data_IF_085748658973
#
_entry.id   IF_085748658973
#
_cell.length_a   1.000
_cell.length_b   1.000
_cell.length_c   1.000
_cell.angle_alpha   90.00
_cell.angle_beta   90.00
_cell.angle_gamma   90.00
#
_symmetry.space_group_name_H-M   'P 1'
#
loop_
_entity.id
_entity.type
_entity.pdbx_description
1 polymer ?
#
# COMPACT_ATOMS: atom_id res chain seq x y z
N UNK A 1 -51.06 -15.18 -51.12
CA UNK A 1 -50.54 -15.73 -49.65
C UNK A 1 -51.62 -16.30 -49.47
N UNK A 2 -51.13 -17.72 -49.36
CA UNK A 2 -52.27 -18.94 -48.47
C UNK A 2 -52.35 -18.89 -47.10
N UNK A 3 -53.29 -18.50 -46.80
CA UNK A 3 -53.60 -18.71 -44.84
C UNK A 3 -53.78 -20.06 -45.00
N UNK A 4 -52.95 -20.52 -44.35
CA UNK A 4 -53.54 -22.52 -43.99
C UNK A 4 -54.25 -22.41 -43.00
N UNK A 5 -55.52 -23.33 -43.82
CA UNK A 5 -56.92 -23.50 -43.00
C UNK A 5 -56.38 -24.34 -41.43
N UNK A 6 -55.88 -23.42 -40.34
CA UNK A 6 -55.77 -24.12 -39.15
C UNK A 6 -57.28 -23.84 -38.43
N UNK A 7 -57.25 -24.93 -37.71
CA UNK A 7 -57.91 -25.48 -36.79
C UNK A 7 -58.26 -24.31 -35.50
N UNK A 8 -59.52 -23.50 -35.19
CA UNK A 8 -59.01 -22.74 -33.87
C UNK A 8 -58.93 -23.18 -32.62
N UNK A 9 -58.57 -24.72 -32.53
CA UNK A 9 -58.26 -25.49 -31.51
C UNK A 9 -56.33 -25.39 -31.97
N UNK A 10 -55.99 -25.08 -32.51
CA UNK A 10 -54.52 -24.79 -32.83
C UNK A 10 -54.10 -23.29 -32.58
N UNK A 11 -55.00 -22.38 -33.20
CA UNK A 11 -55.07 -21.00 -32.62
C UNK A 11 -54.91 -20.92 -31.33
N UNK A 12 -55.83 -21.86 -30.33
CA UNK A 12 -55.56 -21.60 -28.82
C UNK A 12 -54.47 -21.80 -28.28
N UNK A 13 -53.71 -23.12 -29.19
CA UNK A 13 -52.56 -23.53 -28.73
C UNK A 13 -51.01 -22.63 -28.53
N UNK A 14 -51.63 -21.95 -29.78
CA UNK A 14 -50.12 -21.42 -30.10
C UNK A 14 -50.28 -20.14 -29.30
N UNK A 15 -51.23 -19.29 -28.87
CA UNK A 15 -51.87 -18.20 -28.27
C UNK A 15 -51.58 -18.73 -26.68
N UNK A 16 -51.78 -19.65 -26.25
CA UNK A 16 -51.09 -20.25 -25.00
C UNK A 16 -49.48 -20.20 -24.80
N UNK A 17 -48.88 -20.95 -25.91
CA UNK A 17 -47.29 -20.79 -26.00
C UNK A 17 -46.95 -19.46 -26.06
N UNK A 18 -47.53 -18.86 -26.93
CA UNK A 18 -46.80 -17.38 -26.89
C UNK A 18 -46.70 -16.51 -25.65
N UNK A 19 -47.97 -16.93 -24.83
CA UNK A 19 -48.20 -16.40 -23.54
C UNK A 19 -47.03 -16.53 -22.50
N UNK A 20 -47.29 -18.24 -22.34
CA UNK A 20 -46.33 -19.08 -21.44
C UNK A 20 -44.73 -18.30 -21.14
N UNK A 21 -44.36 -18.16 -23.03
CA UNK A 21 -43.04 -17.86 -23.44
C UNK A 21 -42.55 -15.96 -22.91
N UNK A 22 -43.76 -15.52 -23.46
CA UNK A 22 -43.50 -14.27 -23.04
C UNK A 22 -43.97 -14.01 -21.10
N UNK A 23 -44.42 -14.72 -20.31
CA UNK A 23 -44.40 -15.24 -18.95
C UNK A 23 -42.66 -15.24 -19.02
N UNK A 24 -42.21 -16.78 -19.32
CA UNK A 24 -41.04 -17.00 -19.17
C UNK A 24 -39.82 -16.21 -19.26
N UNK A 25 -39.76 -15.35 -20.39
CA UNK A 25 -39.31 -14.26 -20.66
C UNK A 25 -39.54 -12.72 -19.95
N UNK A 26 -40.39 -12.81 -18.74
CA UNK A 26 -40.62 -11.73 -18.05
C UNK A 26 -40.13 -12.71 -16.66
N UNK A 27 -39.79 -13.81 -16.38
CA UNK A 27 -39.49 -13.95 -14.93
C UNK A 27 -37.64 -14.45 -15.27
N UNK A 28 -36.84 -14.09 -16.81
CA UNK A 28 -35.12 -14.14 -16.65
C UNK A 28 -34.72 -12.61 -15.95
N UNK A 29 -34.17 -12.31 -14.72
CA UNK A 29 -33.77 -11.40 -14.18
C UNK A 29 -32.90 -10.19 -15.59
N UNK A 30 -33.20 -9.20 -15.27
CA UNK A 30 -32.41 -8.55 -15.79
C UNK A 30 -31.26 -8.11 -15.13
N UNK A 31 -30.30 -8.77 -15.07
CA UNK A 31 -28.53 -8.40 -14.78
C UNK A 31 -28.30 -7.70 -15.55
N UNK A 32 -28.76 -6.82 -15.77
CA UNK A 32 -27.74 -5.32 -16.62
C UNK A 32 -28.30 -4.19 -15.46
N UNK A 33 -28.22 -4.22 -14.30
CA UNK A 33 -28.10 -2.52 -13.30
C UNK A 33 -27.10 -1.98 -13.29
N UNK A 34 -26.73 -0.84 -13.67
CA UNK A 34 -26.13 0.14 -12.98
C UNK A 34 -26.50 0.29 -11.87
N UNK A 35 -24.60 0.61 -11.06
CA UNK A 35 -25.04 0.89 -9.95
C UNK A 35 -25.52 1.50 -9.49
N UNK A 36 -26.72 1.23 -8.29
CA UNK A 36 -27.85 2.43 -7.81
C UNK A 36 -27.13 3.19 -6.30
N UNK A 37 -27.22 4.17 -6.50
CA UNK A 37 -26.67 5.22 -5.31
C UNK A 37 -26.86 4.78 -3.85
N UNK A 38 -27.72 3.97 -3.87
CA UNK A 38 -28.51 2.97 -2.70
C UNK A 38 -26.89 1.70 -1.73
N UNK A 39 -26.20 1.88 -3.16
CA UNK A 39 -24.90 0.67 -2.75
C UNK A 39 -23.74 2.01 -2.13
N UNK A 40 -24.01 3.02 -2.03
CA UNK A 40 -22.35 4.01 -2.19
C UNK A 40 -22.55 4.08 -0.70
N UNK A 41 -24.05 3.74 0.02
CA UNK A 41 -24.56 4.54 1.29
C UNK A 41 -24.01 3.68 2.21
N UNK A 42 -24.26 2.23 1.91
CA UNK A 42 -23.53 1.58 2.92
C UNK A 42 -22.36 1.42 3.38
N UNK A 43 -21.23 1.76 2.71
CA UNK A 43 -19.72 1.35 2.45
C UNK A 43 -19.00 2.12 3.74
N UNK A 44 -18.22 1.36 4.51
CA UNK A 44 -17.66 1.64 6.09
C UNK A 44 -16.06 1.48 6.18
N UNK A 45 -15.81 0.73 5.28
CA UNK A 45 -14.75 0.17 5.38
C UNK A 45 -13.81 -0.01 3.73
N UNK A 46 -12.53 -0.61 3.83
CA UNK A 46 -11.82 -0.04 2.69
C UNK A 46 -12.00 -1.92 1.98
N UNK A 47 -12.09 -2.78 2.38
CA UNK A 47 -12.54 -4.23 1.51
C UNK A 47 -13.61 -3.89 0.80
N UNK A 48 -14.74 -3.50 1.85
CA UNK A 48 -16.10 -3.00 0.88
C UNK A 48 -15.72 -1.53 0.13
N UNK A 49 -15.21 -0.62 0.16
CA UNK A 49 -14.97 0.34 -0.81
C UNK A 49 -14.63 -0.83 -2.26
N UNK A 50 -13.28 -1.48 -1.91
CA UNK A 50 -12.37 -2.04 -3.37
C UNK A 50 -13.63 -3.35 -3.78
N UNK A 51 -14.30 -3.89 -3.18
CA UNK A 51 -15.38 -4.85 -3.20
C UNK A 51 -16.29 -4.34 -4.46
N UNK A 52 -16.49 -2.97 -3.76
CA UNK A 52 -17.81 -2.31 -4.80
C UNK A 52 -16.78 -1.84 -6.21
N UNK A 53 -15.46 -2.29 -6.32
CA UNK A 53 -14.88 -1.41 -7.58
C UNK A 53 -14.46 -0.27 -7.67
N UNK A 54 -14.27 0.51 -6.92
CA UNK A 54 -13.82 2.13 -6.54
C UNK A 54 -12.48 2.25 -6.56
N UNK A 55 -12.41 3.08 -7.31
CA UNK A 55 -10.27 3.28 -7.54
C UNK A 55 -10.02 3.42 -6.00
N UNK A 56 -8.75 2.64 -6.36
CA UNK A 56 -7.50 2.24 -5.40
C UNK A 56 -6.89 2.96 -5.53
N UNK A 57 -6.35 4.13 -4.66
CA UNK A 57 -4.91 4.70 -4.95
C UNK A 57 -3.83 3.84 -4.56
N UNK A 58 -2.44 4.39 -5.38
CA UNK A 58 -1.41 3.78 -5.44
C UNK A 58 -0.22 4.59 -4.88
N UNK A 59 -0.77 5.16 -3.23
CA UNK A 59 -0.25 5.72 -1.85
C UNK A 59 0.01 4.60 -1.32
N UNK A 60 1.36 4.54 -0.34
CA UNK A 60 1.11 4.01 1.19
C UNK A 60 0.72 5.12 2.17
N UNK A 61 0.02 4.51 2.81
CA UNK A 61 -1.00 3.15 2.88
C UNK A 61 -2.18 3.28 1.77
N UNK A 62 -2.49 2.25 1.12
CA UNK A 62 -3.51 2.52 -0.13
C UNK A 62 -4.77 2.65 0.32
N UNK A 63 -5.40 3.55 -0.43
CA UNK A 63 -6.72 4.03 -0.36
C UNK A 63 -8.01 4.11 -1.36
N UNK A 64 -9.27 3.84 -0.80
CA UNK A 64 -9.88 3.80 -1.71
C UNK A 64 -11.42 4.66 -1.71
N UNK A 65 -11.45 5.53 -3.10
CA UNK A 65 -12.31 6.91 -2.81
C UNK A 65 -13.37 6.41 -3.70
N UNK A 66 -14.80 6.79 -3.11
CA UNK A 66 -16.17 6.46 -3.43
C UNK A 66 -16.78 7.74 -4.16
N UNK A 67 -17.51 7.78 -4.88
CA UNK A 67 -17.86 8.95 -5.64
C UNK A 67 -18.94 9.90 -4.83
N UNK A 68 -18.80 9.74 -3.49
CA UNK A 68 -19.72 10.62 -2.55
C UNK A 68 -18.49 11.40 -2.26
N UNK A 69 -17.32 11.42 -2.28
CA UNK A 69 -16.02 12.05 -1.66
C UNK A 69 -15.49 11.82 -0.49
N UNK A 70 -15.86 10.05 0.22
CA UNK A 70 -15.22 9.52 1.14
C UNK A 70 -14.11 8.53 0.67
N UNK A 71 -12.62 8.73 1.18
CA UNK A 71 -12.08 7.98 1.21
C UNK A 71 -11.86 6.98 2.59
N UNK A 72 -11.44 5.91 2.24
CA UNK A 72 -11.00 4.54 3.10
C UNK A 72 -9.49 4.19 3.38
N UNK A 73 -9.23 4.01 4.34
CA UNK A 73 -7.56 3.92 4.29
C UNK A 73 -7.27 2.27 4.48
N UNK A 74 -6.68 1.35 4.00
CA UNK A 74 -5.99 0.28 4.38
C UNK A 74 -5.26 0.22 5.67
N UNK A 75 -6.33 0.03 6.59
CA UNK A 75 -5.28 -0.29 7.85
C UNK A 75 -4.45 -1.68 8.21
N UNK A 76 -5.04 -2.62 7.75
CA UNK A 76 -4.22 -3.92 7.25
C UNK A 76 -2.32 -3.45 7.14
N UNK A 77 -2.45 -2.75 6.56
CA UNK A 77 -0.88 -2.21 5.29
C UNK A 77 -0.41 -1.47 7.11
N UNK A 78 -1.39 -0.84 7.47
CA UNK A 78 -0.53 0.03 8.67
C UNK A 78 0.00 -1.06 10.06
N UNK A 79 -0.73 -1.68 10.38
CA UNK A 79 -0.49 -3.12 11.25
C UNK A 79 0.46 -3.52 11.12
N UNK A 80 1.12 -3.89 9.88
CA UNK A 80 1.73 -5.31 9.41
C UNK A 80 2.90 -4.06 9.08
N UNK A 81 2.97 -2.64 9.77
CA UNK A 81 4.58 -1.99 9.01
C UNK A 81 4.79 -1.36 10.53
N UNK A 82 3.74 -1.56 11.32
CA UNK A 82 3.77 -0.69 13.11
C UNK A 82 4.27 -1.95 14.03
N UNK A 83 4.26 -3.43 13.51
CA UNK A 83 4.22 -4.25 14.92
C UNK A 83 5.98 -4.73 14.57
N UNK A 84 6.56 -4.29 13.32
CA UNK A 84 7.80 -4.62 13.46
C UNK A 84 8.72 -3.25 13.02
N UNK A 85 8.90 -2.22 13.59
CA UNK A 85 9.83 -1.81 13.74
C UNK A 85 9.77 -0.49 14.92
N UNK A 86 9.97 -1.16 16.12
CA UNK A 86 10.44 -0.48 17.53
C UNK A 86 11.58 -1.40 18.65
N UNK A 87 12.53 -2.20 17.65
CA UNK A 87 14.10 -2.55 18.44
C UNK A 87 14.85 -3.16 17.36
N UNK A 88 15.24 -2.39 16.49
CA UNK A 88 16.25 -2.36 15.44
C UNK A 88 16.99 -1.33 14.99
N UNK A 89 17.31 -0.44 15.47
CA UNK A 89 18.74 -0.76 15.79
C UNK A 89 18.87 -0.19 17.19
N UNK A 90 18.85 -0.44 18.47
CA UNK A 90 19.36 0.03 20.01
C UNK A 90 19.70 -0.99 20.48
N UNK A 91 20.87 -0.96 20.49
CA UNK A 91 22.73 -1.84 20.64
C UNK A 91 22.65 -0.74 22.23
N UNK A 92 22.59 -1.51 23.09
CA UNK A 92 22.51 -0.64 24.70
C UNK A 92 22.15 0.82 24.60
N UNK A 93 21.57 0.99 24.26
CA UNK A 93 20.56 2.49 24.16
C UNK A 93 20.49 3.22 23.50
N UNK A 94 21.96 3.02 22.62
CA UNK A 94 22.13 3.46 21.28
C UNK A 94 21.10 3.77 20.09
N UNK A 95 20.94 4.46 19.28
CA UNK A 95 20.06 3.59 17.89
C UNK A 95 20.99 4.81 17.02
N UNK A 96 21.01 4.41 15.75
CA UNK A 96 21.25 4.73 14.34
C UNK A 96 20.41 6.07 14.13
N UNK A 97 20.45 7.41 13.57
CA UNK A 97 19.32 8.39 13.38
C UNK A 97 20.29 9.27 12.37
N UNK A 98 18.93 10.68 12.01
CA UNK A 98 19.37 11.57 10.88
C UNK A 98 18.88 11.05 9.46
N UNK A 99 18.46 11.47 8.51
CA UNK A 99 18.29 11.39 7.45
C UNK A 99 19.25 9.91 6.46
N UNK A 100 20.20 10.54 6.79
CA UNK A 100 21.32 9.64 5.90
C UNK A 100 21.73 8.47 6.69
N UNK A 101 21.80 7.98 7.75
CA UNK A 101 21.77 7.15 9.13
C UNK A 101 23.21 7.33 9.47
N UNK A 102 23.43 9.12 9.41
CA UNK A 102 24.86 9.53 9.90
C UNK A 102 25.09 10.16 11.60
N UNK A 103 24.36 9.51 12.08
CA UNK A 103 24.12 10.04 13.73
C UNK A 103 23.92 8.59 14.21
N UNK A 104 24.51 8.60 15.36
CA UNK A 104 24.49 7.38 16.57
C UNK A 104 24.18 7.90 18.43
N UNK A 105 22.92 7.78 18.75
CA UNK A 105 22.39 8.98 19.35
C UNK A 105 21.75 7.55 20.47
N UNK A 106 21.12 8.32 21.72
CA UNK A 106 20.01 7.53 22.37
C UNK A 106 18.81 7.18 21.70
N UNK A 107 18.74 5.91 22.12
CA UNK A 107 17.57 5.47 21.73
C UNK A 107 16.53 5.91 21.37
N UNK A 108 15.94 6.54 22.91
CA UNK A 108 14.76 7.65 23.25
C UNK A 108 14.74 8.88 22.53
N UNK A 109 15.72 9.10 21.90
CA UNK A 109 15.86 10.18 20.94
C UNK A 109 15.59 10.28 19.73
N UNK A 110 15.92 8.87 19.27
CA UNK A 110 16.62 9.06 17.72
C UNK A 110 15.44 9.12 16.47
N UNK A 111 14.03 9.04 17.31
CA UNK A 111 12.73 9.36 16.36
C UNK A 111 12.37 11.25 16.41
N UNK A 112 13.28 11.85 17.38
CA UNK A 112 12.61 13.08 17.82
C UNK A 112 13.55 14.31 16.61
N UNK A 113 15.29 13.45 16.57
CA UNK A 113 16.05 14.31 15.50
C UNK A 113 15.94 14.62 13.70
N UNK A 114 15.31 15.29 13.39
CA UNK A 114 15.20 15.99 12.16
C UNK A 114 16.81 16.50 11.70
N UNK A 115 17.19 15.72 10.62
CA UNK A 115 18.57 16.36 10.18
C UNK A 115 18.39 16.98 9.00
N UNK A 116 18.98 17.68 8.27
CA UNK A 116 19.01 17.48 6.71
C UNK A 116 19.16 16.63 5.63
N UNK A 117 18.28 16.46 5.01
CA UNK A 117 18.71 15.26 3.86
C UNK A 117 20.28 15.48 2.85
N UNK A 118 21.21 15.83 3.32
CA UNK A 118 22.19 16.16 2.64
C UNK A 118 22.40 15.10 1.95
N UNK A 119 23.12 14.81 0.86
CA UNK A 119 23.52 13.59 0.13
C UNK A 119 25.59 13.88 -0.06
N UNK A 120 26.00 13.26 1.05
CA UNK A 120 27.81 13.69 1.11
C UNK A 120 27.99 12.23 1.42
N UNK A 121 28.62 11.46 0.32
CA UNK A 121 29.73 10.54 0.22
C UNK A 121 29.97 9.57 1.70
N UNK A 122 30.50 10.36 2.21
CA UNK A 122 30.99 9.84 3.68
C UNK A 122 29.71 9.02 4.51
N UNK A 123 28.71 9.76 4.43
CA UNK A 123 27.51 8.85 5.10
C UNK A 123 26.98 7.03 3.92
N UNK A 124 27.98 7.05 3.53
CA UNK A 124 27.93 5.33 3.44
C UNK A 124 28.63 4.50 4.07
N UNK A 125 30.08 5.16 4.90
CA UNK A 125 30.87 4.54 5.78
C UNK A 125 30.08 4.18 7.19
N UNK A 126 29.20 5.02 7.47
CA UNK A 126 28.12 4.62 8.78
C UNK A 126 27.37 3.25 8.54
N UNK A 127 27.20 3.11 7.20
CA UNK A 127 26.14 1.56 7.38
C UNK A 127 26.92 0.74 7.80
N UNK A 128 28.51 0.15 8.09
CA UNK A 128 28.63 -1.05 8.58
C UNK A 128 29.41 -0.73 9.55
N UNK A 129 29.28 0.82 10.37
CA UNK A 129 29.96 0.98 11.42
C UNK A 129 29.21 0.60 12.71
N UNK A 130 29.64 0.25 13.80
CA UNK A 130 28.93 0.37 14.99
C UNK A 130 28.45 0.86 15.56
N UNK A 131 27.35 1.21 15.97
CA UNK A 131 26.69 2.36 17.12
C UNK A 131 26.26 1.34 18.28
N UNK A 132 27.05 2.51 19.41
CA UNK A 132 26.50 1.96 20.82
C UNK A 132 27.38 2.77 21.42
N UNK A 133 27.33 2.53 23.22
CA UNK A 133 27.70 3.07 23.70
C UNK A 133 29.27 3.46 24.10
N UNK A 134 29.64 4.29 24.27
CA UNK A 134 31.17 4.45 24.16
C UNK A 134 32.02 4.57 25.68
N UNK A 135 33.41 5.01 25.83
CA UNK A 135 33.58 4.60 27.78
C UNK A 135 33.64 5.94 28.37
N UNK A 136 33.02 6.85 27.19
CA UNK A 136 32.52 8.03 27.91
C UNK A 136 31.35 8.31 28.59
N UNK A 137 30.57 7.22 28.22
CA UNK A 137 29.33 6.98 28.28
C UNK A 137 28.00 7.62 27.57
N UNK A 138 28.54 7.67 26.71
CA UNK A 138 27.53 8.33 25.83
C UNK A 138 27.32 7.27 24.29
N UNK A 139 26.62 7.43 23.47
CA UNK A 139 25.79 7.24 22.36
C UNK A 139 26.96 7.68 21.08
N UNK A 140 27.55 6.76 20.05
CA UNK A 140 28.33 7.07 19.36
C UNK A 140 29.06 6.47 18.26
N UNK A 141 29.10 6.31 17.27
CA UNK A 141 30.13 5.67 16.22
C UNK A 141 31.44 4.81 16.92
N UNK A 142 31.21 3.11 17.25
CA UNK A 142 32.82 2.85 17.29
C UNK A 142 33.89 3.49 16.09
N UNK A 143 35.06 3.89 16.47
CA UNK A 143 35.92 4.56 15.75
C UNK A 143 37.10 3.44 15.20
N UNK A 144 36.71 2.60 14.62
CA UNK A 144 37.24 1.36 14.29
C UNK A 144 38.13 1.96 12.88
N UNK A 145 39.37 1.15 12.50
CA UNK A 145 40.27 1.17 11.75
C UNK A 145 39.51 1.61 10.44
N UNK A 146 38.95 0.69 9.79
CA UNK A 146 37.88 0.92 8.93
C UNK A 146 37.02 1.84 8.72
N UNK A 147 36.25 2.39 9.90
CA UNK A 147 35.41 3.34 9.66
C UNK A 147 36.41 4.80 9.53
N UNK A 148 37.45 4.79 10.11
CA UNK A 148 38.47 6.06 10.55
C UNK A 148 39.62 6.25 8.65
N UNK A 149 39.42 5.05 7.88
CA UNK A 149 39.94 5.15 6.61
C UNK A 149 38.45 5.06 5.70
N UNK A 150 37.74 4.44 5.64
CA UNK A 150 36.47 5.11 5.03
C UNK A 150 36.26 6.95 5.07
N UNK A 151 36.14 7.14 6.36
CA UNK A 151 36.00 8.76 6.25
C UNK A 151 37.05 9.39 5.92
N UNK A 152 38.71 9.00 5.77
CA UNK A 152 39.17 9.72 4.92
C UNK A 152 39.41 9.49 3.66
N UNK A 153 38.81 8.20 2.78
CA UNK A 153 39.11 8.44 1.78
C UNK A 153 37.34 7.50 0.89
N UNK A 154 36.59 8.22 1.18
CA UNK A 154 34.96 8.00 1.55
C UNK A 154 35.08 7.99 -0.08
N UNK A 155 33.91 6.77 -0.34
CA UNK A 155 33.49 6.35 -1.75
C UNK A 155 33.14 7.36 -2.48
N UNK A 156 33.56 7.48 -3.68
CA UNK A 156 33.06 8.69 -4.73
C UNK A 156 32.46 8.13 -4.82
N UNK A 157 30.99 8.81 -5.22
CA UNK A 157 29.53 8.87 -5.67
C UNK A 157 29.77 9.35 -7.01
N UNK A 158 30.33 8.33 -7.92
CA UNK A 158 30.06 8.18 -9.19
C UNK A 158 28.63 8.03 -9.53
N UNK A 159 27.94 8.60 -10.77
CA UNK A 159 26.69 8.78 -10.72
C UNK A 159 26.71 7.32 -11.58
N UNK A 160 27.76 6.26 -12.14
CA UNK A 160 27.53 4.81 -12.96
C UNK A 160 27.78 4.01 -11.53
N UNK A 161 27.05 3.29 -11.34
CA UNK A 161 27.21 1.98 -9.96
C UNK A 161 28.32 1.09 -10.33
N UNK A 162 29.34 0.98 -10.15
CA UNK A 162 30.09 -0.14 -10.00
C UNK A 162 30.69 0.02 -8.28
N UNK A 163 29.46 -1.19 -7.79
CA UNK A 163 30.45 -1.32 -6.54
C UNK A 163 31.08 -2.33 -6.43
N UNK A 164 32.61 -2.49 -6.28
CA UNK A 164 33.42 -3.44 -6.41
C UNK A 164 33.98 -3.77 -5.09
N UNK A 165 33.44 -4.84 -4.78
CA UNK A 165 33.64 -5.68 -3.45
C UNK A 165 35.58 -5.92 -2.65
#
# INVERSE_FOLDING_TARGET
MDMPNVKTSTLIIIAIILAALAWLLLQIPRTAQAPSANTTANIKNFDECAAAGYPIMESYPEQCRTPDGRTFVNERQINSDSTEDQNQVAFNGCAVAGCSGQLCVEASEAGDIVTTCEFRAEYACYREASCGRQLNGRCGWTETVELRQCLQNSPAVDGNIEVVF
#
